data_IF_278953553071
#
_entry.id   IF_278953553071
#
_cell.length_a   1.000
_cell.length_b   1.000
_cell.length_c   1.000
_cell.angle_alpha   90.00
_cell.angle_beta   90.00
_cell.angle_gamma   90.00
#
_symmetry.space_group_name_H-M   'P 1'
#
loop_
_entity.id
_entity.type
_entity.pdbx_description
1 polymer ?
#
# COMPACT_ATOMS: atom_id res chain seq x y z
N UNK A 1 18.73 9.86 -0.18
CA UNK A 1 18.09 8.48 -0.44
C UNK A 1 17.04 8.24 -0.73
N UNK A 2 16.56 7.83 -1.91
CA UNK A 2 15.08 7.47 -1.96
C UNK A 2 14.55 6.31 -1.64
N UNK A 3 13.66 6.16 -0.09
CA UNK A 3 13.83 5.14 0.15
C UNK A 3 12.57 4.37 -0.67
N UNK A 4 12.88 2.93 -0.73
CA UNK A 4 11.32 2.20 -1.45
C UNK A 4 10.26 2.33 -0.35
N UNK A 5 10.41 2.51 1.03
CA UNK A 5 9.34 2.19 1.92
C UNK A 5 8.56 3.79 1.72
N UNK A 6 9.43 4.83 1.91
CA UNK A 6 8.32 6.41 2.43
C UNK A 6 7.79 6.30 1.04
N UNK A 7 8.37 5.80 -0.08
CA UNK A 7 7.46 6.12 -1.38
C UNK A 7 6.36 5.21 -0.92
N UNK A 8 6.32 4.07 -0.81
CA UNK A 8 5.97 3.08 -0.89
C UNK A 8 4.16 3.98 0.30
N UNK A 9 4.68 4.15 1.44
CA UNK A 9 4.35 4.98 2.67
C UNK A 9 3.45 5.98 1.67
N UNK A 10 3.82 6.55 1.43
CA UNK A 10 3.41 7.93 0.89
C UNK A 10 2.45 7.89 -0.42
N UNK A 11 2.56 6.83 -1.16
CA UNK A 11 1.40 6.32 -1.96
C UNK A 11 0.02 5.70 -1.18
N UNK A 12 0.89 4.85 -0.47
CA UNK A 12 -0.65 4.59 0.67
C UNK A 12 -1.10 5.49 1.33
N UNK A 13 -0.81 6.38 1.69
CA UNK A 13 -1.76 7.66 2.41
C UNK A 13 -2.29 8.27 1.25
N UNK A 14 -1.98 8.92 0.14
CA UNK A 14 -2.58 9.07 -0.90
C UNK A 14 -3.65 8.65 -1.50
N UNK A 15 -3.52 7.16 -0.98
CA UNK A 15 -4.89 5.80 -1.64
C UNK A 15 -5.53 6.02 -1.03
N UNK A 16 -5.45 6.15 0.33
CA UNK A 16 -6.57 6.22 1.60
C UNK A 16 -7.11 7.71 1.65
N UNK A 17 -6.30 8.68 1.40
CA UNK A 17 -6.94 10.00 1.05
C UNK A 17 -8.19 9.84 -0.24
N UNK A 18 -7.78 9.18 -0.77
CA UNK A 18 -8.73 9.08 -2.47
C UNK A 18 -9.98 8.39 -1.86
N UNK A 19 -9.32 6.96 -1.04
CA UNK A 19 -10.46 6.09 -0.74
C UNK A 19 -11.51 6.65 -0.02
N UNK A 20 -11.41 7.83 0.75
CA UNK A 20 -12.43 8.25 1.95
C UNK A 20 -12.67 9.63 1.26
N UNK A 21 -12.75 9.59 -0.01
CA UNK A 21 -12.98 10.85 -0.52
C UNK A 21 -14.42 10.54 -0.69
N UNK A 22 -15.59 11.17 -0.22
CA UNK A 22 -16.87 10.78 -1.06
C UNK A 22 -17.39 10.81 -2.61
N UNK A 23 -18.07 9.64 -2.93
CA UNK A 23 -18.53 9.54 -4.97
C UNK A 23 -17.88 8.22 -5.02
N UNK A 24 -17.92 6.99 -4.24
CA UNK A 24 -17.88 5.76 -5.22
C UNK A 24 -16.85 6.14 -6.29
N UNK A 25 -15.50 6.84 -6.14
CA UNK A 25 -14.78 7.26 -7.13
C UNK A 25 -13.44 6.13 -7.26
N UNK A 26 -13.75 4.91 -6.12
CA UNK A 26 -12.71 4.07 -5.76
C UNK A 26 -13.31 2.58 -6.57
N UNK A 27 -12.25 1.93 -7.90
CA UNK A 27 -12.87 0.70 -8.18
C UNK A 27 -11.74 -0.33 -7.65
N UNK A 28 -12.54 -0.95 -6.67
CA UNK A 28 -12.10 -2.35 -6.22
C UNK A 28 -11.18 -3.38 -7.32
N UNK A 29 -11.99 -3.34 -8.71
CA UNK A 29 -11.75 -4.98 -9.13
C UNK A 29 -10.18 -4.29 -9.70
N UNK A 30 -10.56 -2.89 -10.38
CA UNK A 30 -9.00 -2.31 -10.72
C UNK A 30 -8.16 -1.82 -10.31
N UNK A 31 -8.48 -1.85 -9.18
CA UNK A 31 -7.59 -1.13 -7.47
C UNK A 31 -7.60 0.62 -8.50
N UNK A 32 -7.98 1.76 -8.79
CA UNK A 32 -8.35 2.61 -9.92
C UNK A 32 -8.99 3.40 -9.40
N UNK A 33 -8.38 5.17 -9.27
CA UNK A 33 -9.66 6.10 -9.31
C UNK A 33 -10.17 6.58 -10.40
N UNK A 34 -11.54 6.65 -10.81
CA UNK A 34 -12.33 7.86 -11.26
C UNK A 34 -12.00 8.79 -11.12
N UNK A 35 -11.16 9.60 -11.24
CA UNK A 35 -11.07 11.02 -10.53
C UNK A 35 -10.91 12.08 -12.60
N UNK A 36 -11.06 13.27 -12.42
CA UNK A 36 -11.54 14.07 -13.63
C UNK A 36 -9.82 14.22 -13.32
N UNK A 37 -8.99 14.82 -14.58
CA UNK A 37 -7.48 15.48 -14.93
C UNK A 37 -7.52 16.60 -13.55
N UNK A 38 -8.44 17.60 -13.46
CA UNK A 38 -8.31 18.85 -12.89
C UNK A 38 -8.17 18.17 -11.30
N UNK A 39 -8.65 17.30 -10.63
CA UNK A 39 -8.65 16.34 -9.77
C UNK A 39 -7.12 16.07 -9.35
N UNK A 40 -6.83 15.37 -9.98
CA UNK A 40 -5.98 14.56 -10.17
C UNK A 40 -4.46 16.10 -9.94
N UNK A 41 -4.85 16.98 -10.81
CA UNK A 41 -3.39 18.03 -9.86
C UNK A 41 -3.47 19.02 -9.15
N UNK A 42 -5.05 19.02 -8.80
CA UNK A 42 -5.23 19.49 -7.24
C UNK A 42 -4.65 18.31 -6.55
N UNK A 43 -4.25 16.78 -6.58
CA UNK A 43 -4.53 15.74 -5.62
C UNK A 43 -2.92 15.89 -5.60
N UNK A 44 -2.42 16.07 -6.98
CA UNK A 44 -0.63 16.18 -7.08
C UNK A 44 0.28 17.06 -5.85
N UNK A 45 -0.84 18.38 -6.13
CA UNK A 45 -0.44 19.60 -5.23
C UNK A 45 0.18 18.65 -3.67
N UNK A 46 -0.84 18.26 -2.96
CA UNK A 46 -0.91 18.04 -1.69
C UNK A 46 -0.33 16.38 -1.60
N UNK A 47 -0.22 15.68 -2.69
CA UNK A 47 0.89 14.59 -2.62
C UNK A 47 1.43 13.86 -3.96
N UNK A 48 2.48 14.96 -3.79
CA UNK A 48 3.25 14.90 -5.46
C UNK A 48 3.85 13.23 -5.47
N UNK A 49 4.30 12.55 -4.37
CA UNK A 49 4.44 11.17 -4.45
C UNK A 49 3.44 10.33 -4.63
N UNK A 50 1.97 10.16 -4.37
CA UNK A 50 0.99 9.39 -4.61
C UNK A 50 0.70 9.76 -5.95
N UNK A 51 0.79 10.51 -6.61
CA UNK A 51 0.48 11.19 -8.45
C UNK A 51 0.38 10.33 -9.09
N UNK A 52 1.61 9.12 -8.83
CA UNK A 52 2.12 7.84 -9.76
C UNK A 52 0.42 6.85 -9.81
N UNK A 53 -0.34 6.78 -8.50
CA UNK A 53 -1.37 6.27 -8.38
C UNK A 53 -2.50 6.50 -9.82
N UNK A 54 -2.38 7.41 -10.41
CA UNK A 54 -3.43 7.91 -11.54
C UNK A 54 -2.77 6.78 -12.84
N UNK A 55 -1.48 6.63 -12.92
CA UNK A 55 -1.19 5.53 -13.55
C UNK A 55 0.09 3.89 -13.40
N UNK A 56 -0.08 3.91 -12.25
CA UNK A 56 0.39 2.55 -11.17
C UNK A 56 -0.66 2.65 -10.05
N UNK A 57 -1.17 2.00 -10.18
CA UNK A 57 -2.26 1.13 -8.94
C UNK A 57 -1.53 1.22 -7.72
N UNK A 58 -2.06 0.93 -6.41
CA UNK A 58 -1.41 0.72 -5.05
C UNK A 58 -0.84 -0.80 -5.27
N UNK A 59 0.19 -0.82 -5.42
CA UNK A 59 0.80 -3.02 -5.08
C UNK A 59 -0.02 -3.11 -3.53
N UNK A 60 -0.78 -4.32 -3.79
CA UNK A 60 -1.27 -4.93 -2.24
C UNK A 60 -1.77 -3.88 -1.59
N UNK A 61 -3.23 -2.99 -1.56
CA UNK A 61 -3.63 -2.09 -0.51
C UNK A 61 -4.07 -2.69 0.60
N UNK A 62 -4.36 -3.97 0.79
CA UNK A 62 -4.38 -4.64 2.04
C UNK A 62 -3.72 -5.13 3.17
N UNK A 63 -2.04 -4.92 2.39
CA UNK A 63 -1.15 -5.59 3.20
C UNK A 63 -0.23 -4.13 3.64
N UNK A 64 -0.82 -2.95 2.65
CA UNK A 64 -0.54 -1.88 2.86
C UNK A 64 -0.83 -1.33 4.33
N UNK A 65 -2.45 -1.73 4.07
CA UNK A 65 -3.21 -1.21 5.41
C UNK A 65 -3.10 -2.01 6.16
N UNK A 66 -2.72 -3.15 6.79
CA UNK A 66 -2.02 -4.12 7.89
C UNK A 66 -0.67 -3.33 8.53
N UNK A 67 0.30 -2.71 6.96
CA UNK A 67 1.51 -2.04 7.77
C UNK A 67 1.57 -1.03 8.08
N UNK A 68 0.50 -0.42 7.64
CA UNK A 68 0.22 1.74 7.63
C UNK A 68 -0.54 2.06 8.71
N UNK A 69 -1.62 1.04 8.39
CA UNK A 69 -2.76 1.52 9.31
C UNK A 69 -3.02 1.13 11.20
N UNK A 70 -1.75 0.65 11.18
CA UNK A 70 -1.05 0.58 12.84
C UNK A 70 -2.46 -0.24 13.66
N UNK A 71 -3.26 -0.84 12.79
CA UNK A 71 -4.00 -2.34 13.55
C UNK A 71 -3.49 -3.59 13.86
N UNK A 72 -2.65 -3.19 13.39
CA UNK A 72 -1.43 -4.30 13.98
C UNK A 72 -1.43 -4.85 15.55
N UNK A 73 -2.44 -4.86 15.90
CA UNK A 73 -2.60 -5.94 17.55
C UNK A 73 -2.68 -7.39 16.97
N UNK A 74 -1.95 -8.28 17.55
CA UNK A 74 -1.84 -10.00 17.28
C UNK A 74 -1.57 -9.96 15.38
N UNK A 75 -0.24 -10.36 15.18
CA UNK A 75 -0.10 -12.10 14.84
C UNK A 75 0.69 -11.81 13.79
N UNK A 76 1.63 -12.64 13.57
CA UNK A 76 2.66 -13.27 12.61
C UNK A 76 2.18 -12.82 11.15
N UNK A 77 2.92 -11.83 10.85
CA UNK A 77 3.08 -11.76 9.10
C UNK A 77 4.49 -11.81 9.42
N UNK A 78 4.97 -13.48 9.08
CA UNK A 78 6.20 -13.94 8.45
C UNK A 78 6.18 -13.83 6.81
N UNK A 79 6.99 -12.47 7.07
CA UNK A 79 7.33 -11.86 6.05
C UNK A 79 8.17 -13.45 5.29
N UNK A 80 7.91 -14.28 4.54
CA UNK A 80 9.18 -15.27 4.19
C UNK A 80 9.38 -14.18 2.89
N UNK A 81 10.76 -13.68 3.05
CA UNK A 81 11.29 -13.68 1.79
C UNK A 81 11.83 -14.88 0.99
N UNK A 82 11.16 -15.34 -0.08
CA UNK A 82 11.36 -16.48 -0.84
C UNK A 82 12.97 -16.03 -1.67
N UNK A 83 14.22 -16.12 -0.51
CA UNK A 83 15.46 -16.24 -1.10
C UNK A 83 15.23 -17.97 -1.27
N UNK A 84 15.65 -18.58 -2.07
CA UNK A 84 15.50 -20.20 -2.12
C UNK A 84 17.33 -20.22 -1.79
N UNK A 85 17.16 -20.60 -0.10
CA UNK A 85 18.67 -21.01 -0.07
C UNK A 85 18.25 -21.98 0.64
N UNK A 86 18.38 -23.14 0.08
CA UNK A 86 18.90 -24.46 1.26
C UNK A 86 19.24 -24.78 2.07
N UNK A 87 19.06 -24.95 3.11
CA UNK A 87 19.42 -24.91 3.96
C UNK A 87 19.44 -25.08 5.62
N UNK A 88 18.71 -25.88 6.09
CA UNK A 88 18.67 -26.85 7.46
C UNK A 88 18.01 -26.01 8.52
N UNK A 89 17.33 -26.76 9.04
CA UNK A 89 16.64 -26.13 10.59
C UNK A 89 15.56 -25.91 10.78
N UNK A 90 14.32 -26.82 11.14
CA UNK A 90 12.84 -27.03 11.82
C UNK A 90 13.58 -27.33 12.97
N UNK A 91 12.98 -26.47 14.05
CA UNK A 91 12.04 -26.47 15.18
C UNK A 91 11.55 -25.33 16.09
N UNK A 92 10.55 -25.07 16.28
CA UNK A 92 10.11 -24.60 17.52
C UNK A 92 8.95 -25.43 17.38
N UNK A 93 8.51 -26.25 18.82
CA UNK A 93 7.76 -27.11 19.32
C UNK A 93 6.60 -25.75 20.05
N UNK A 94 5.50 -26.16 20.29
CA UNK A 94 4.69 -25.11 20.93
C UNK A 94 4.58 -25.91 22.53
N UNK A 95 4.66 -25.14 23.77
CA UNK A 95 3.62 -25.33 24.80
C UNK A 95 3.66 -23.55 24.92
#
# INVERSE_FOLDING_TARGET
>A
MKNAYDNLKAKYVGWVYLKNKTGNIYNPQTNTFTLTNEEWEEFKKGHPKAASLKTVPLPFPELCAELFDGNTATGNCKWTSTQTTSGVGSSCHHV
#
